data_IF_479243497694
#
_entry.id   IF_479243497694
#
_cell.length_a   1.000
_cell.length_b   1.000
_cell.length_c   1.000
_cell.angle_alpha   90.00
_cell.angle_beta   90.00
_cell.angle_gamma   90.00
#
_symmetry.space_group_name_H-M   'P 1'
#
loop_
_entity.id
_entity.type
_entity.pdbx_description
1 polymer ?
#
# COMPACT_ATOMS: atom_id res chain seq x y z
N UNK A 1 -19.97 2.83 -14.65
CA UNK A 1 -19.15 3.17 -13.55
C UNK A 1 -17.89 1.95 -13.46
N UNK A 2 -17.30 2.08 -14.71
CA UNK A 2 -16.63 0.74 -14.83
C UNK A 2 -14.84 1.49 -14.93
N UNK A 3 -13.85 0.81 -13.94
CA UNK A 3 -12.79 1.79 -14.40
C UNK A 3 -12.45 3.19 -13.56
N UNK A 4 -12.35 3.54 -12.23
CA UNK A 4 -12.16 4.64 -12.01
C UNK A 4 -10.70 4.93 -11.32
N UNK A 5 -10.04 5.56 -12.09
CA UNK A 5 -8.61 6.38 -11.94
C UNK A 5 -8.76 7.20 -11.14
N UNK A 6 -7.95 7.90 -10.16
CA UNK A 6 -7.62 9.11 -10.22
C UNK A 6 -5.84 9.20 -11.24
N UNK A 7 -6.57 9.97 -12.12
CA UNK A 7 -5.01 10.16 -12.89
C UNK A 7 -4.58 12.10 -12.84
N UNK A 8 -3.67 12.05 -12.63
CA UNK A 8 -2.98 13.56 -12.34
C UNK A 8 -1.88 13.51 -13.23
N UNK A 9 -2.20 13.57 -14.47
CA UNK A 9 -0.97 13.27 -15.79
C UNK A 9 -0.37 14.60 -15.33
N UNK A 10 -1.25 16.03 -15.41
CA UNK A 10 -0.43 17.21 -15.01
C UNK A 10 0.42 17.63 -13.87
N UNK A 11 0.64 16.96 -13.25
CA UNK A 11 1.02 16.77 -11.96
C UNK A 11 0.51 18.61 -11.05
N UNK A 12 -0.56 18.97 -11.47
CA UNK A 12 -0.84 20.18 -10.76
C UNK A 12 -2.20 19.98 -9.40
N UNK A 13 -1.95 18.31 -9.01
CA UNK A 13 -2.83 18.37 -8.11
C UNK A 13 -4.91 17.90 -8.59
N UNK A 14 -4.93 17.96 -9.92
CA UNK A 14 -6.34 18.59 -10.30
C UNK A 14 -6.71 16.60 -11.20
N UNK A 15 -7.47 15.89 -11.01
CA UNK A 15 -7.86 14.73 -11.34
C UNK A 15 -8.39 14.99 -12.66
N UNK A 16 -7.83 14.24 -13.77
CA UNK A 16 -8.36 14.32 -15.40
C UNK A 16 -9.37 13.39 -15.85
N UNK A 17 -9.94 12.62 -14.74
CA UNK A 17 -11.39 11.89 -14.67
C UNK A 17 -11.97 11.96 -13.38
N UNK A 18 -13.12 11.72 -14.12
CA UNK A 18 -14.23 12.27 -12.93
C UNK A 18 -15.23 11.56 -12.15
N UNK A 19 -14.64 10.41 -11.62
CA UNK A 19 -14.92 9.42 -10.62
C UNK A 19 -14.25 9.14 -9.57
N UNK A 20 -14.36 9.69 -8.77
CA UNK A 20 -13.46 10.25 -7.44
C UNK A 20 -12.52 11.46 -7.18
N UNK A 21 -12.48 12.60 -6.36
CA UNK A 21 -11.55 13.60 -6.54
C UNK A 21 -10.50 13.65 -5.64
N UNK A 22 -9.72 13.57 -5.79
CA UNK A 22 -8.84 14.15 -4.81
C UNK A 22 -8.40 15.90 -4.28
N UNK A 23 -8.31 16.36 -3.13
CA UNK A 23 -8.16 18.07 -2.71
C UNK A 23 -6.87 18.36 -1.90
N UNK A 24 -5.97 18.68 -1.91
CA UNK A 24 -5.17 19.17 -0.53
C UNK A 24 -6.27 19.95 -0.02
N UNK A 25 -5.67 19.85 1.40
CA UNK A 25 -6.40 20.28 2.55
C UNK A 25 -5.63 21.97 2.43
N UNK A 26 -6.92 22.43 2.79
CA UNK A 26 -7.35 23.76 2.61
C UNK A 26 -7.96 24.60 1.49
N UNK A 27 -7.95 23.22 0.44
CA UNK A 27 -9.00 23.95 -0.73
C UNK A 27 -10.49 24.27 -0.28
N UNK A 28 -10.89 24.97 -1.41
CA UNK A 28 -12.36 24.32 -1.58
C UNK A 28 -12.84 23.64 -2.68
N UNK A 29 -14.33 22.96 -2.08
CA UNK A 29 -14.49 21.98 -3.13
C UNK A 29 -15.12 22.79 -4.08
N UNK A 30 -14.95 22.23 -5.63
CA UNK A 30 -14.84 22.51 -6.75
C UNK A 30 -16.65 21.58 -7.69
N UNK A 31 -17.10 21.98 -8.20
CA UNK A 31 -18.13 21.13 -8.46
C UNK A 31 -18.88 21.77 -10.25
N UNK A 32 -19.23 20.66 -10.89
CA UNK A 32 -19.90 20.76 -12.14
C UNK A 32 -20.94 20.14 -12.29
N UNK A 33 -22.25 20.67 -12.24
CA UNK A 33 -23.39 19.71 -12.04
C UNK A 33 -24.00 19.67 -13.75
N UNK A 34 -25.14 18.99 -14.16
CA UNK A 34 -25.46 18.71 -15.36
C UNK A 34 -27.10 18.01 -15.07
N UNK A 35 -28.06 18.92 -15.42
CA UNK A 35 -29.81 18.07 -15.10
C UNK A 35 -30.23 17.97 -16.20
N UNK A 36 -30.85 16.71 -16.16
CA UNK A 36 -31.25 16.26 -17.44
C UNK A 36 -33.29 17.28 -17.18
N UNK A 37 -33.73 17.80 -18.07
CA UNK A 37 -34.73 18.05 -18.78
C UNK A 37 -35.81 17.48 -19.05
N UNK A 38 -36.84 16.76 -18.49
CA UNK A 38 -38.10 16.00 -18.49
C UNK A 38 -39.03 16.88 -19.35
N UNK A 39 -39.48 18.10 -18.98
CA UNK A 39 -40.38 18.66 -19.58
C UNK A 39 -39.49 20.11 -20.07
N UNK A 40 -39.33 20.38 -21.13
CA UNK A 40 -38.72 21.46 -21.71
C UNK A 40 -39.52 22.89 -21.35
N UNK A 41 -39.31 23.92 -20.67
CA UNK A 41 -40.20 24.84 -20.49
C UNK A 41 -39.89 26.21 -21.53
N UNK A 42 -41.04 26.05 -21.89
CA UNK A 42 -41.05 27.32 -22.71
C UNK A 42 -41.07 28.70 -22.42
N UNK A 43 -41.54 29.00 -20.85
CA UNK A 43 -41.27 30.30 -20.65
C UNK A 43 -40.16 30.48 -19.55
N UNK A 44 -39.67 29.47 -19.43
CA UNK A 44 -38.26 29.36 -18.53
C UNK A 44 -36.95 29.37 -19.06
N UNK A 45 -36.16 31.08 -19.09
CA UNK A 45 -34.70 30.82 -19.92
C UNK A 45 -33.86 30.41 -19.25
N UNK A 46 -34.00 31.04 -18.01
CA UNK A 46 -32.66 30.95 -17.38
C UNK A 46 -33.24 30.08 -16.00
N UNK A 47 -32.17 29.45 -15.07
CA UNK A 47 -32.19 28.89 -14.08
C UNK A 47 -31.35 29.32 -12.67
N UNK A 48 -31.59 29.29 -11.58
CA UNK A 48 -30.44 29.27 -10.76
C UNK A 48 -30.38 27.87 -9.94
N UNK A 49 -29.19 27.02 -9.86
CA UNK A 49 -28.98 25.96 -8.99
C UNK A 49 -28.48 25.90 -7.95
N UNK A 50 -28.93 25.05 -7.19
CA UNK A 50 -27.98 25.34 -5.52
C UNK A 50 -28.02 23.50 -5.43
N UNK A 51 -26.48 23.69 -4.95
CA UNK A 51 -26.48 22.45 -3.90
C UNK A 51 -26.11 22.60 -2.48
N UNK A 52 -26.55 21.92 -1.88
CA UNK A 52 -25.81 21.51 -0.29
C UNK A 52 -25.55 20.55 -0.36
N UNK A 53 -24.04 20.48 0.02
CA UNK A 53 -23.56 19.21 0.47
C UNK A 53 -23.10 18.83 1.84
N UNK A 54 -23.44 17.98 1.91
CA UNK A 54 -23.18 17.33 3.66
C UNK A 54 -22.50 16.28 3.60
N UNK A 55 -21.46 16.00 4.78
CA UNK A 55 -20.60 14.84 4.52
C UNK A 55 -21.28 14.59 6.42
N UNK A 56 -20.36 12.96 5.77
CA UNK A 56 -20.68 12.20 7.33
C UNK A 56 -20.80 12.62 8.49
N UNK A 57 -20.12 13.76 8.74
CA UNK A 57 -19.15 14.09 10.09
C UNK A 57 -20.29 15.49 10.38
N UNK A 58 -21.01 15.91 9.39
CA UNK A 58 -22.31 17.19 9.73
C UNK A 58 -21.98 18.47 9.78
N UNK A 59 -20.59 18.24 8.76
CA UNK A 59 -19.87 19.76 7.68
C UNK A 59 -20.60 19.97 6.60
N UNK A 60 -21.12 20.81 6.35
CA UNK A 60 -21.92 21.30 5.30
C UNK A 60 -20.80 22.16 4.16
N UNK A 61 -21.15 22.17 3.01
CA UNK A 61 -21.09 22.96 1.88
C UNK A 61 -21.74 23.38 0.54
N UNK A 62 -22.45 24.70 0.66
CA UNK A 62 -23.22 25.43 -0.22
C UNK A 62 -22.76 25.93 -1.88
N UNK A 63 -22.91 25.27 -2.41
CA UNK A 63 -22.45 25.73 -4.16
C UNK A 63 -24.20 26.99 -4.69
N UNK A 64 -24.09 27.55 -5.53
CA UNK A 64 -24.90 28.25 -6.42
C UNK A 64 -24.19 28.56 -7.73
N UNK A 65 -25.03 28.11 -8.48
CA UNK A 65 -25.01 28.47 -10.08
C UNK A 65 -26.04 29.44 -10.53
N UNK A 66 -25.76 30.93 -10.51
CA UNK A 66 -27.24 31.81 -11.15
C UNK A 66 -27.57 32.02 -12.62
N UNK A 67 -28.04 32.14 -12.61
CA UNK A 67 -28.42 32.26 -14.43
C UNK A 67 -28.14 31.48 -15.91
N UNK A 68 -28.20 29.80 -15.03
CA UNK A 68 -27.68 29.14 -15.93
C UNK A 68 -28.69 28.60 -16.79
N UNK A 69 -27.98 28.36 -17.98
CA UNK A 69 -29.13 28.56 -19.40
C UNK A 69 -29.81 27.41 -19.86
N UNK A 70 -30.79 27.18 -20.52
CA UNK A 70 -31.44 25.58 -20.67
C UNK A 70 -31.19 25.85 -21.98
N UNK A 71 -30.68 24.58 -22.25
CA UNK A 71 -30.12 24.21 -23.56
C UNK A 71 -30.49 22.78 -23.70
N UNK A 72 -31.42 22.77 -25.32
CA UNK A 72 -31.81 21.76 -25.20
C UNK A 72 -32.39 20.36 -24.19
N UNK A 73 -32.12 19.18 -24.14
CA UNK A 73 -32.76 18.80 -22.73
C UNK A 73 -31.94 18.65 -21.62
N UNK A 74 -31.18 19.57 -21.19
CA UNK A 74 -30.30 19.83 -20.21
C UNK A 74 -29.86 21.52 -19.42
N UNK A 75 -29.58 21.50 -18.57
CA UNK A 75 -28.99 22.48 -17.50
C UNK A 75 -27.68 22.19 -17.41
N UNK A 76 -26.54 23.27 -17.48
CA UNK A 76 -25.02 22.83 -17.38
C UNK A 76 -24.97 24.01 -16.70
N UNK A 77 -24.56 23.80 -15.55
CA UNK A 77 -23.97 24.72 -14.42
C UNK A 77 -21.99 24.61 -14.89
N UNK A 78 -21.51 26.61 -14.67
CA UNK A 78 -20.14 26.94 -14.86
C UNK A 78 -19.77 25.73 -13.31
N UNK A 79 -18.22 25.83 -13.33
CA UNK A 79 -17.79 25.37 -12.47
C UNK A 79 -18.20 26.49 -10.92
N UNK A 80 -18.60 25.44 -9.97
CA UNK A 80 -19.18 26.50 -9.12
C UNK A 80 -18.30 25.77 -7.65
N UNK A 81 -17.71 27.30 -6.88
CA UNK A 81 -16.92 26.73 -5.69
C UNK A 81 -17.71 26.63 -4.45
N UNK A 82 -17.63 25.98 -3.72
CA UNK A 82 -18.48 25.91 -2.05
C UNK A 82 -18.58 27.75 -1.83
N UNK A 83 -19.43 28.16 -1.37
CA UNK A 83 -18.92 29.38 -0.74
C UNK A 83 -19.20 29.34 0.92
N UNK A 84 -19.02 28.62 1.13
CA UNK A 84 -18.37 28.53 2.97
C UNK A 84 -16.97 27.94 2.92
N UNK A 85 -16.54 27.47 3.73
CA UNK A 85 -14.95 27.31 4.78
C UNK A 85 -14.55 26.10 3.54
N UNK A 86 -12.94 26.91 3.80
CA UNK A 86 -12.41 25.54 2.62
C UNK A 86 -12.36 23.87 3.49
N UNK A 87 -12.20 22.92 2.77
CA UNK A 87 -11.82 21.84 3.44
C UNK A 87 -10.93 22.07 4.62
N UNK A 88 -10.75 21.24 5.54
CA UNK A 88 -9.79 21.01 7.26
C UNK A 88 -8.62 21.49 6.77
N UNK A 89 -8.16 22.96 7.24
CA UNK A 89 -6.74 23.51 7.05
C UNK A 89 -5.94 22.15 7.77
N UNK A 90 -4.49 22.20 6.63
CA UNK A 90 -3.83 21.08 7.44
C UNK A 90 -4.33 19.90 8.04
N UNK A 91 -4.94 18.88 7.43
CA UNK A 91 -5.70 18.39 7.57
C UNK A 91 -5.96 16.84 6.74
N UNK A 92 -6.01 15.87 6.87
CA UNK A 92 -6.38 14.93 5.55
C UNK A 92 -7.82 14.55 5.90
N UNK A 93 -8.47 14.26 4.99
CA UNK A 93 -10.00 14.06 5.64
C UNK A 93 -10.58 12.82 4.30
N UNK A 94 -11.63 12.40 4.73
CA UNK A 94 -12.18 11.55 3.63
C UNK A 94 -13.68 11.07 4.07
N UNK A 95 -14.22 11.39 2.65
CA UNK A 95 -15.82 11.09 3.01
C UNK A 95 -16.60 10.54 1.86
N UNK A 96 -17.06 9.27 2.47
CA UNK A 96 -17.50 8.62 2.08
C UNK A 96 -19.15 8.17 2.36
N UNK A 97 -20.10 8.59 1.96
CA UNK A 97 -20.19 9.53 0.71
C UNK A 97 -20.04 11.04 1.43
N UNK A 98 -19.62 11.85 0.73
CA UNK A 98 -20.23 12.98 0.49
C UNK A 98 -21.57 13.58 -0.44
N UNK A 99 -22.97 13.47 0.31
CA UNK A 99 -23.66 14.17 -0.47
C UNK A 99 -24.39 15.04 -0.44
N UNK A 100 -24.77 15.73 -1.72
CA UNK A 100 -25.36 16.80 -2.34
C UNK A 100 -26.92 16.38 -2.68
N UNK A 101 -27.73 17.43 -1.82
CA UNK A 101 -28.84 18.12 -2.34
C UNK A 101 -29.03 18.83 -2.99
N UNK A 102 -29.54 18.71 -4.22
CA UNK A 102 -29.83 19.86 -5.26
C UNK A 102 -31.46 20.23 -4.75
N UNK A 103 -31.28 21.47 -5.76
CA UNK A 103 -32.56 22.25 -6.09
C UNK A 103 -32.52 23.53 -7.22
N UNK A 104 -33.58 23.57 -8.57
CA UNK A 104 -33.81 24.62 -8.37
C UNK A 104 -34.26 25.84 -8.13
N UNK A 105 -34.22 26.92 -8.50
CA UNK A 105 -34.98 27.64 -8.31
C UNK A 105 -35.31 28.79 -9.56
N UNK A 106 -36.70 28.81 -9.86
CA UNK A 106 -36.77 29.99 -11.08
C UNK A 106 -38.24 30.30 -11.21
N UNK A 107 -38.32 31.71 -12.20
CA UNK A 107 -39.58 32.36 -12.05
C UNK A 107 -40.65 31.62 -13.25
N UNK A 108 -41.72 31.53 -12.69
CA UNK A 108 -42.84 30.96 -14.04
C UNK A 108 -43.95 32.16 -13.99
N UNK A 109 -44.05 32.54 -15.06
CA UNK A 109 -45.27 33.93 -15.27
C UNK A 109 -44.76 34.44 -13.78
N UNK A 110 -43.55 35.15 -13.77
CA UNK A 110 -43.06 36.00 -12.58
C UNK A 110 -42.92 35.65 -11.32
N UNK A 111 -43.48 34.58 -10.69
CA UNK A 111 -43.88 34.02 -9.51
C UNK A 111 -42.38 32.82 -9.29
N UNK A 112 -41.91 33.04 -8.53
CA UNK A 112 -40.52 32.41 -8.06
C UNK A 112 -41.12 30.79 -7.45
N UNK A 113 -40.51 29.91 -7.76
CA UNK A 113 -40.42 28.77 -7.66
C UNK A 113 -39.71 27.61 -7.11
N UNK A 114 -39.42 27.06 -6.43
CA UNK A 114 -38.23 26.31 -5.86
C UNK A 114 -38.93 24.51 -6.47
N UNK A 115 -37.78 23.70 -7.16
CA UNK A 115 -37.82 22.43 -6.83
C UNK A 115 -36.86 21.41 -6.79
N UNK A 116 -37.06 20.25 -5.62
CA UNK A 116 -35.70 19.78 -5.61
C UNK A 116 -35.51 18.74 -6.27
N UNK A 117 -34.33 18.25 -6.64
CA UNK A 117 -33.58 17.56 -8.01
C UNK A 117 -33.06 16.36 -7.54
N UNK A 118 -33.26 16.22 -6.31
CA UNK A 118 -32.65 15.25 -5.69
C UNK A 118 -31.55 15.28 -5.23
N UNK A 119 -30.62 13.90 -5.34
CA UNK A 119 -29.34 13.84 -4.46
C UNK A 119 -28.59 12.85 -5.23
N UNK A 120 -26.74 13.31 -5.45
CA UNK A 120 -25.81 12.66 -5.51
C UNK A 120 -25.00 12.35 -4.76
N UNK A 121 -24.13 11.23 -4.54
CA UNK A 121 -23.37 10.62 -3.52
C UNK A 121 -21.99 10.52 -3.98
N UNK A 122 -21.10 10.90 -3.60
CA UNK A 122 -19.30 11.47 -3.82
C UNK A 122 -18.49 11.17 -2.74
N UNK A 123 -17.18 10.51 -3.54
CA UNK A 123 -16.29 10.09 -2.31
C UNK A 123 -14.97 11.11 -2.98
N UNK A 124 -14.81 11.77 -1.65
CA UNK A 124 -14.06 12.53 -1.63
C UNK A 124 -12.31 12.27 -0.86
N UNK A 125 -11.39 12.26 -1.04
CA UNK A 125 -10.17 12.36 -0.34
C UNK A 125 -9.59 13.46 -0.16
N UNK A 126 -8.65 13.93 0.70
CA UNK A 126 -8.49 15.01 1.78
C UNK A 126 -6.63 14.94 1.74
N UNK A 127 -5.91 15.57 1.03
CA UNK A 127 -4.77 14.94 1.43
C UNK A 127 -3.72 15.86 2.24
N UNK A 128 -2.83 15.92 2.68
CA UNK A 128 -2.78 17.03 4.18
C UNK A 128 -1.43 17.77 3.21
N UNK A 129 -0.67 17.76 2.55
CA UNK A 129 -0.21 18.77 1.31
C UNK A 129 -0.34 18.27 -0.08
N UNK A 130 0.15 18.76 -0.80
CA UNK A 130 0.79 18.56 -2.52
C UNK A 130 0.76 17.46 -2.15
N UNK A 131 0.51 16.47 -2.95
CA UNK A 131 1.52 15.13 -3.27
C UNK A 131 2.46 15.17 -3.61
N UNK A 132 3.74 14.94 -3.11
CA UNK A 132 5.35 14.82 -3.40
C UNK A 132 5.32 13.51 -4.21
N UNK A 133 5.52 13.22 -5.40
CA UNK A 133 5.79 12.27 -6.14
C UNK A 133 7.34 11.65 -6.07
N UNK A 134 8.18 12.20 -5.64
CA UNK A 134 9.47 11.47 -6.02
C UNK A 134 9.61 10.85 -6.94
N UNK A 135 10.24 9.46 -6.93
CA UNK A 135 10.34 8.55 -8.10
C UNK A 135 9.48 8.12 -8.35
N UNK A 136 8.05 8.12 -8.26
CA UNK A 136 6.49 7.49 -8.93
C UNK A 136 5.97 8.83 -10.25
N UNK A 137 5.93 8.20 -11.26
CA UNK A 137 5.11 8.67 -12.19
C UNK A 137 3.80 8.82 -12.08
N UNK A 138 2.99 7.57 -11.67
CA UNK A 138 1.20 8.11 -11.41
C UNK A 138 1.61 7.42 -9.69
N UNK A 139 0.34 8.41 -9.16
CA UNK A 139 0.18 7.81 -8.08
C UNK A 139 -1.26 7.25 -8.36
N UNK A 140 -1.64 6.28 -7.92
CA UNK A 140 -2.93 5.88 -7.95
C UNK A 140 -4.28 5.70 -7.43
N UNK A 141 -4.94 5.81 -7.35
CA UNK A 141 -6.12 5.90 -6.70
C UNK A 141 -6.31 5.25 -5.04
N UNK A 142 -6.10 3.50 -4.73
CA UNK A 142 -5.61 3.10 -4.03
C UNK A 142 -4.38 3.71 -3.38
N UNK A 143 -3.42 4.20 -3.79
CA UNK A 143 -2.54 4.65 -2.92
C UNK A 143 -3.08 6.48 -1.76
N UNK A 144 -3.61 7.08 -2.95
CA UNK A 144 -4.62 7.79 -2.33
C UNK A 144 -5.32 7.96 -1.43
N UNK A 145 -6.34 6.23 -1.47
CA UNK A 145 -7.12 5.56 -0.51
C UNK A 145 -6.38 5.55 0.55
N UNK A 146 -5.13 4.31 0.68
CA UNK A 146 -4.54 4.49 1.97
C UNK A 146 -3.68 5.45 2.54
N UNK A 147 -3.05 6.56 1.86
CA UNK A 147 -2.93 7.64 2.33
C UNK A 147 -4.10 8.26 3.28
N UNK A 148 -5.64 8.70 3.04
CA UNK A 148 -6.49 9.75 3.44
C UNK A 148 -7.62 8.54 4.08
N UNK A 149 -8.27 7.59 3.89
CA UNK A 149 -8.96 6.49 4.57
C UNK A 149 -9.28 6.43 6.15
N UNK A 150 -7.97 6.39 6.69
CA UNK A 150 -7.30 6.44 8.09
C UNK A 150 -7.51 8.31 8.24
N UNK A 151 -8.43 9.52 8.11
CA UNK A 151 -8.46 10.80 8.14
C UNK A 151 -7.96 11.00 9.46
N UNK A 152 -7.98 12.40 9.55
CA UNK A 152 -7.04 13.14 10.35
C UNK A 152 -5.80 13.14 10.62
N UNK A 153 -5.13 13.07 10.29
CA UNK A 153 -3.38 13.33 9.82
C UNK A 153 -3.56 15.03 9.97
N UNK A 154 -2.77 15.85 11.07
CA UNK A 154 -2.23 17.00 10.81
C UNK A 154 -1.05 17.55 10.95
N UNK A 155 -0.47 16.43 10.43
CA UNK A 155 1.32 16.88 10.07
C UNK A 155 1.90 15.15 9.25
N UNK A 156 2.88 15.69 8.91
CA UNK A 156 3.19 14.33 8.60
C UNK A 156 3.28 12.90 9.29
N UNK A 157 4.31 13.22 10.03
CA UNK A 157 4.22 12.26 11.38
C UNK A 157 3.23 11.62 11.35
N UNK A 158 1.55 12.16 11.65
CA UNK A 158 0.30 11.79 11.67
C UNK A 158 -0.23 10.87 10.99
N UNK A 159 0.29 11.59 9.49
CA UNK A 159 0.15 10.81 7.72
C UNK A 159 0.79 9.41 7.97
N UNK A 160 1.75 9.66 8.09
CA UNK A 160 2.86 8.17 8.41
C UNK A 160 2.21 6.93 9.19
N UNK A 161 1.86 7.53 10.37
CA UNK A 161 1.09 6.76 11.58
C UNK A 161 0.03 6.34 11.02
N UNK A 162 -0.77 7.26 10.87
CA UNK A 162 -2.37 6.61 10.00
C UNK A 162 -2.31 5.91 9.06
N UNK A 163 -1.70 5.94 8.02
CA UNK A 163 -1.55 5.62 6.89
C UNK A 163 -0.79 4.13 6.76
N UNK A 164 0.38 4.03 7.65
CA UNK A 164 0.39 2.23 8.85
C UNK A 164 0.19 1.50 9.23
N UNK A 165 -0.83 2.16 9.85
CA UNK A 165 -2.07 1.50 10.82
C UNK A 165 -3.01 0.59 9.88
N UNK A 166 -3.05 0.78 8.22
CA UNK A 166 -3.57 0.25 7.70
C UNK A 166 -2.66 -1.21 6.90
N UNK A 167 -1.54 -1.00 6.86
CA UNK A 167 -0.53 -2.06 6.84
C UNK A 167 -0.42 -2.94 7.85
N UNK A 168 -0.42 -2.48 9.07
CA UNK A 168 0.06 -3.24 10.12
C UNK A 168 -1.35 -4.34 10.45
N UNK A 169 -2.47 -4.46 9.81
CA UNK A 169 -3.32 -4.72 10.28
C UNK A 169 -3.56 -5.95 9.39
N UNK A 170 -2.67 -5.87 8.41
CA UNK A 170 -2.23 -7.62 7.20
C UNK A 170 -3.49 -7.70 6.33
N UNK A 171 -4.46 -7.06 6.18
CA UNK A 171 -5.92 -7.32 5.78
C UNK A 171 -6.27 -6.16 4.52
N UNK A 172 -4.69 -5.67 3.75
CA UNK A 172 -4.87 -4.80 2.56
C UNK A 172 -5.73 -4.83 1.81
N UNK A 173 -6.51 -3.81 1.33
CA UNK A 173 -7.45 -4.06 0.11
C UNK A 173 -7.02 -3.03 -0.81
N UNK A 174 -7.46 -2.37 -2.16
CA UNK A 174 -7.37 -1.65 -2.67
C UNK A 174 -8.43 -0.21 -2.10
N UNK A 175 -8.61 0.48 -3.28
CA UNK A 175 -9.81 1.64 -2.92
C UNK A 175 -11.30 0.69 -2.89
N UNK A 176 -11.21 -0.57 -3.54
CA UNK A 176 -12.25 -1.32 -3.63
C UNK A 176 -12.28 -2.58 -2.50
N UNK A 177 -12.77 -2.32 -1.26
CA UNK A 177 -12.54 -2.94 -0.14
C UNK A 177 -13.11 -4.75 -0.98
N UNK A 178 -13.60 -4.95 -1.96
CA UNK A 178 -14.05 -6.44 -2.58
C UNK A 178 -12.63 -6.74 -3.59
N UNK A 179 -11.24 -6.19 -3.06
CA UNK A 179 -9.99 -6.31 -3.87
C UNK A 179 -9.28 -6.30 -2.96
N UNK A 180 -8.74 -7.48 -2.69
CA UNK A 180 -7.96 -8.16 -1.27
C UNK A 180 -6.20 -7.94 -1.95
N UNK A 181 -5.08 -7.53 -1.33
CA UNK A 181 -3.92 -7.54 -1.96
C UNK A 181 -3.00 -8.62 -1.03
N UNK A 182 -2.00 -9.50 -1.98
CA UNK A 182 -1.92 -10.53 -1.27
C UNK A 182 -0.19 -10.74 -1.30
N UNK A 183 -0.09 -10.05 -0.20
CA UNK A 183 1.60 -11.08 -0.56
C UNK A 183 1.69 -12.15 -0.45
N UNK A 184 2.32 -12.55 -1.54
CA UNK A 184 1.90 -13.82 -2.03
C UNK A 184 1.08 -14.50 -2.19
N UNK A 185 -0.01 -14.59 -2.85
CA UNK A 185 -1.30 -15.50 -2.70
C UNK A 185 -0.92 -16.90 -3.21
N UNK A 186 -1.52 -17.56 -1.98
CA UNK A 186 -1.43 -19.17 -2.05
C UNK A 186 -2.48 -20.01 -3.45
N UNK A 187 -1.60 -20.64 -4.17
CA UNK A 187 -1.95 -20.76 -5.23
C UNK A 187 -1.45 -20.48 -6.54
N UNK A 188 -0.69 -19.37 -6.36
CA UNK A 188 0.02 -18.47 -7.29
C UNK A 188 1.37 -18.66 -7.22
N UNK A 189 2.39 -19.12 -7.64
CA UNK A 189 3.46 -19.07 -7.85
C UNK A 189 4.34 -18.14 -7.75
N UNK A 190 6.00 -18.11 -7.43
CA UNK A 190 6.45 -16.85 -7.30
C UNK A 190 6.51 -16.04 -8.42
N UNK A 191 6.72 -16.69 -9.50
CA UNK A 191 6.73 -16.00 -10.93
C UNK A 191 5.25 -15.45 -11.00
N UNK A 192 4.22 -15.76 -10.85
CA UNK A 192 3.02 -14.84 -11.31
C UNK A 192 2.30 -14.16 -9.95
N UNK A 193 3.18 -13.41 -9.18
CA UNK A 193 3.47 -12.50 -8.01
C UNK A 193 4.05 -11.42 -8.26
N UNK A 194 3.75 -10.49 -8.67
CA UNK A 194 3.92 -9.47 -9.38
C UNK A 194 4.84 -7.99 -8.60
N UNK A 195 5.99 -7.94 -9.43
CA UNK A 195 6.64 -7.03 -9.07
C UNK A 195 6.87 -5.61 -9.40
N UNK A 196 5.82 -5.26 -10.11
CA UNK A 196 5.68 -3.37 -10.49
C UNK A 196 3.81 -3.08 -9.87
N UNK A 197 4.36 -1.97 -9.48
CA UNK A 197 2.94 -1.58 -8.86
C UNK A 197 1.62 -1.28 -9.43
N UNK A 198 1.87 -0.66 -10.86
CA UNK A 198 1.06 -0.56 -12.08
C UNK A 198 -0.01 -1.95 -12.61
N UNK A 199 0.67 -2.88 -12.70
CA UNK A 199 0.47 -4.70 -12.77
C UNK A 199 -0.21 -4.60 -11.76
N UNK A 200 0.18 -4.73 -10.48
CA UNK A 200 -0.10 -5.16 -9.52
C UNK A 200 -1.26 -4.68 -8.87
N UNK A 201 -1.60 -3.45 -9.27
CA UNK A 201 -3.06 -2.97 -9.14
C UNK A 201 -3.99 -2.94 -9.77
N UNK A 202 -3.58 -3.24 -11.14
CA UNK A 202 -4.74 -4.02 -12.22
C UNK A 202 -5.20 -5.63 -12.42
N UNK A 203 -4.10 -6.06 -11.52
CA UNK A 203 -4.34 -7.77 -11.76
C UNK A 203 -5.79 -7.68 -10.27
N UNK A 204 -6.42 -8.82 -11.26
CA UNK A 204 -7.46 -9.81 -10.61
C UNK A 204 -7.29 -10.27 -9.67
N UNK A 205 -6.16 -10.76 -9.34
CA UNK A 205 -5.50 -11.80 -8.30
C UNK A 205 -5.16 -11.09 -7.15
N UNK A 206 -4.09 -9.78 -7.62
CA UNK A 206 -4.21 -9.52 -6.30
C UNK A 206 -2.59 -9.75 -5.45
N UNK A 207 -1.88 -10.69 -6.02
CA UNK A 207 -0.77 -11.33 -6.01
C UNK A 207 0.59 -10.42 -6.15
N UNK A 208 1.53 -10.32 -4.92
CA UNK A 208 2.44 -9.19 -5.37
C UNK A 208 3.74 -9.39 -4.30
N UNK A 209 5.41 -9.68 -4.73
CA UNK A 209 6.30 -9.97 -4.03
C UNK A 209 6.86 -8.70 -3.29
N UNK A 210 7.56 -8.45 -2.32
CA UNK A 210 7.60 -7.31 -1.38
C UNK A 210 7.63 -6.01 -1.88
N UNK A 211 8.52 -5.91 -3.03
CA UNK A 211 9.01 -4.53 -3.54
C UNK A 211 7.75 -3.55 -3.69
N UNK A 212 6.55 -4.61 -4.01
CA UNK A 212 5.57 -4.37 -4.75
C UNK A 212 4.94 -3.29 -3.60
N UNK A 213 4.31 -3.78 -2.46
CA UNK A 213 4.38 -3.39 -0.98
C UNK A 213 5.24 -2.54 -0.38
N UNK A 214 6.48 -1.90 -0.60
CA UNK A 214 6.95 -1.44 -0.23
C UNK A 214 6.79 0.03 -1.43
N UNK A 215 6.67 -0.13 -2.54
CA UNK A 215 6.16 0.88 -3.48
C UNK A 215 4.66 1.06 -3.51
N UNK A 216 3.85 0.24 -2.91
CA UNK A 216 2.57 1.19 -2.31
C UNK A 216 2.60 1.89 -1.16
N UNK A 217 3.27 1.60 -0.41
CA UNK A 217 3.30 2.05 1.37
C UNK A 217 4.17 3.46 0.86
N UNK A 218 5.30 3.61 0.10
CA UNK A 218 5.60 4.86 -0.69
C UNK A 218 5.06 5.54 -1.31
N UNK A 219 4.71 5.17 -2.29
CA UNK A 219 3.39 6.05 -2.88
C UNK A 219 1.83 6.85 -1.90
N UNK A 220 1.77 5.83 -1.48
CA UNK A 220 0.84 6.51 0.00
C UNK A 220 1.01 7.65 0.52
N UNK A 221 2.35 7.20 0.88
CA UNK A 221 3.54 8.38 1.51
C UNK A 221 3.38 9.62 1.38
N UNK A 222 3.84 9.51 -0.24
CA UNK A 222 4.00 10.16 -1.28
C UNK A 222 2.55 11.42 -1.83
N UNK A 223 1.35 10.64 -1.07
CA UNK A 223 0.51 11.20 -1.79
C UNK A 223 0.11 12.11 -0.36
N UNK A 224 0.89 12.27 0.64
CA UNK A 224 0.63 13.54 1.79
C UNK A 224 1.72 14.53 1.58
N UNK A 225 2.70 14.37 0.88
CA UNK A 225 3.87 14.65 0.44
C UNK A 225 5.05 14.51 1.54
N UNK A 226 5.46 13.41 1.78
CA UNK A 226 6.33 12.54 2.45
C UNK A 226 7.70 11.63 2.28
N UNK A 227 8.70 12.20 2.05
CA UNK A 227 9.30 11.28 1.89
C UNK A 227 10.15 10.09 2.28
N UNK A 228 10.49 9.34 1.13
CA UNK A 228 10.84 7.13 1.64
C UNK A 228 11.71 7.25 0.98
N UNK A 229 12.35 5.99 1.25
CA UNK A 229 13.14 5.56 0.22
C UNK A 229 13.20 3.71 0.21
N UNK A 230 13.30 3.71 -0.37
CA UNK A 230 13.63 1.74 -0.55
C UNK A 230 14.48 1.14 0.18
N UNK A 231 14.60 -0.05 1.02
CA UNK A 231 15.92 -0.17 1.53
C UNK A 231 15.78 -2.00 1.64
N UNK A 232 17.07 -2.40 0.86
CA UNK A 232 17.04 -4.01 0.50
C UNK A 232 17.65 -4.16 2.19
N UNK A 233 17.04 -5.25 2.33
CA UNK A 233 17.49 -5.90 3.50
C UNK A 233 18.27 -7.41 2.59
N UNK A 234 19.66 -7.64 3.71
CA UNK A 234 20.24 -8.75 2.95
C UNK A 234 20.96 -9.33 4.25
N UNK A 235 21.65 -10.62 4.22
CA UNK A 235 22.46 -11.36 5.12
C UNK A 235 24.17 -10.25 4.26
N UNK A 236 24.59 -10.02 5.81
CA UNK A 236 25.72 -9.45 5.72
C UNK A 236 26.97 -10.42 4.92
N UNK A 237 26.67 -11.96 5.01
CA UNK A 237 27.89 -12.56 4.42
C UNK A 237 27.94 -12.40 2.74
N UNK A 238 26.67 -11.77 2.24
CA UNK A 238 26.68 -11.96 0.94
C UNK A 238 27.90 -10.91 0.33
N UNK A 239 28.66 -9.63 0.64
CA UNK A 239 29.02 -8.90 0.53
C UNK A 239 30.58 -9.46 0.45
N UNK A 240 31.10 -10.60 1.57
CA UNK A 240 32.32 -10.99 2.47
C UNK A 240 32.76 -12.42 2.24
N UNK A 241 31.42 -13.39 1.60
CA UNK A 241 31.68 -14.56 0.60
C UNK A 241 30.69 -15.22 -0.22
N UNK A 242 30.77 -14.13 -1.51
CA UNK A 242 29.85 -14.73 -2.81
C UNK A 242 29.61 -16.02 -3.05
N UNK A 243 30.58 -17.10 -2.57
CA UNK A 243 30.55 -18.04 -3.07
C UNK A 243 30.15 -19.17 -2.04
N UNK A 244 29.42 -18.03 -0.68
CA UNK A 244 28.73 -18.26 0.55
C UNK A 244 27.65 -17.86 0.63
N UNK A 245 26.77 -17.35 0.01
CA UNK A 245 25.17 -16.93 -0.24
C UNK A 245 24.64 -17.43 0.66
N UNK A 246 24.86 -17.30 1.89
CA UNK A 246 23.42 -17.15 3.17
C UNK A 246 22.11 -16.38 2.48
N UNK A 247 21.32 -17.16 3.01
CA UNK A 247 19.64 -16.57 2.77
C UNK A 247 18.82 -16.54 3.89
N UNK A 248 18.12 -15.39 4.03
CA UNK A 248 17.33 -14.98 5.28
C UNK A 248 16.63 -16.10 5.34
N UNK A 249 16.38 -17.33 6.70
CA UNK A 249 15.30 -17.89 7.01
C UNK A 249 14.32 -17.00 7.90
N UNK A 250 13.15 -16.06 7.50
CA UNK A 250 12.05 -16.07 8.61
C UNK A 250 11.58 -16.64 9.19
N UNK A 251 10.94 -16.00 10.40
CA UNK A 251 10.40 -16.51 11.37
C UNK A 251 8.98 -17.49 11.27
N UNK A 252 9.05 -18.20 12.58
CA UNK A 252 8.15 -19.49 11.90
C UNK A 252 8.16 -20.76 11.85
N UNK A 253 9.67 -21.01 12.25
CA UNK A 253 10.11 -22.63 12.44
C UNK A 253 10.63 -22.71 13.36
N UNK A 254 10.31 -24.21 13.67
CA UNK A 254 10.82 -25.43 14.56
C UNK A 254 12.33 -25.85 14.65
N UNK A 255 13.06 -26.02 15.53
CA UNK A 255 14.40 -26.79 15.11
C UNK A 255 14.34 -27.76 15.89
N UNK A 256 12.75 -28.16 16.70
CA UNK A 256 12.73 -29.43 17.06
C UNK A 256 13.43 -30.62 16.96
N UNK A 257 13.50 -30.79 15.32
CA UNK A 257 14.04 -32.01 15.15
C UNK A 257 15.34 -32.03 15.05
N UNK A 258 16.04 -33.36 15.09
CA UNK A 258 17.13 -34.25 15.22
C UNK A 258 17.74 -33.46 13.56
N UNK A 259 18.70 -32.86 14.05
CA UNK A 259 19.80 -32.28 12.44
C UNK A 259 20.05 -33.55 12.28
N UNK A 260 20.24 -33.50 10.87
CA UNK A 260 20.65 -34.24 9.54
C UNK A 260 22.27 -34.31 9.12
N UNK A 261 22.79 -32.95 9.86
CA UNK A 261 23.88 -32.67 9.27
C UNK A 261 25.08 -33.02 10.39
N UNK A 262 25.15 -33.67 11.30
CA UNK A 262 25.96 -33.62 12.62
C UNK A 262 27.04 -32.94 12.98
N UNK A 263 27.60 -33.63 11.23
CA UNK A 263 29.11 -33.24 11.54
C UNK A 263 29.15 -31.24 10.88
N UNK A 264 28.22 -31.16 10.07
CA UNK A 264 28.54 -29.74 10.15
C UNK A 264 28.38 -28.66 10.85
N UNK A 265 29.39 -28.56 11.22
CA UNK A 265 29.73 -27.10 12.67
C UNK A 265 29.03 -26.08 12.64
N UNK A 266 28.51 -25.72 11.15
CA UNK A 266 27.50 -24.38 10.60
C UNK A 266 26.21 -24.40 10.19
N UNK A 267 25.57 -25.53 9.96
CA UNK A 267 24.57 -25.62 9.35
C UNK A 267 23.89 -26.98 9.35
N UNK A 268 23.49 -27.27 10.70
CA UNK A 268 23.09 -28.68 11.17
C UNK A 268 21.95 -29.12 10.54
N UNK A 269 20.96 -28.31 10.30
CA UNK A 269 19.43 -28.68 9.83
C UNK A 269 19.55 -28.74 8.40
N UNK A 270 19.03 -30.04 7.69
CA UNK A 270 17.92 -30.24 6.26
C UNK A 270 16.76 -29.40 6.37
N UNK A 271 16.62 -28.26 4.83
CA UNK A 271 15.76 -27.32 5.32
C UNK A 271 15.12 -27.93 3.56
N UNK A 272 14.13 -28.74 3.24
CA UNK A 272 13.71 -28.73 1.64
C UNK A 272 12.55 -27.90 1.43
N UNK A 273 12.50 -27.36 -0.07
CA UNK A 273 12.03 -26.82 -0.30
C UNK A 273 11.21 -27.05 -1.80
N UNK A 274 10.27 -26.73 -2.20
CA UNK A 274 9.84 -26.62 -3.52
C UNK A 274 10.29 -25.77 -4.22
N UNK A 275 11.15 -26.42 -5.84
CA UNK A 275 11.46 -25.74 -6.91
C UNK A 275 10.31 -25.16 -7.66
N UNK A 276 10.15 -23.66 -7.59
CA UNK A 276 8.97 -23.12 -8.42
C UNK A 276 9.55 -22.71 -9.73
N UNK A 277 10.27 -23.00 -10.61
CA UNK A 277 11.16 -22.61 -11.73
C UNK A 277 12.82 -21.67 -11.29
N UNK A 278 12.65 -20.95 -12.40
CA UNK A 278 13.84 -19.59 -12.17
C UNK A 278 12.60 -18.04 -12.42
N UNK A 279 13.97 -17.27 -11.88
CA UNK A 279 13.94 -15.74 -12.38
C UNK A 279 14.00 -15.02 -13.57
N UNK A 280 13.48 -14.02 -14.16
CA UNK A 280 13.66 -13.64 -15.07
C UNK A 280 15.20 -13.56 -15.74
N UNK A 281 16.10 -13.50 -14.70
CA UNK A 281 17.67 -13.61 -14.97
C UNK A 281 18.36 -15.35 -14.89
N UNK A 282 17.42 -16.18 -14.89
CA UNK A 282 17.70 -17.62 -14.18
C UNK A 282 17.98 -17.83 -13.44
N UNK A 283 17.69 -17.36 -11.94
CA UNK A 283 18.25 -17.78 -10.72
C UNK A 283 17.22 -18.97 -10.49
N UNK A 284 17.38 -19.48 -9.84
CA UNK A 284 16.05 -20.94 -9.30
C UNK A 284 15.46 -20.11 -8.01
N UNK A 285 13.96 -20.30 -8.28
CA UNK A 285 13.04 -19.62 -7.19
C UNK A 285 13.32 -20.48 -6.39
N UNK A 286 12.91 -20.69 -4.80
CA UNK A 286 12.32 -21.71 -3.86
C UNK A 286 11.48 -21.24 -2.86
N UNK A 287 10.74 -22.48 -2.46
CA UNK A 287 9.91 -22.25 -1.22
C UNK A 287 8.94 -20.68 -1.67
N UNK A 288 7.80 -21.11 -1.65
CA UNK A 288 6.92 -21.33 -0.51
C UNK A 288 5.29 -21.37 -0.22
N UNK A 289 5.10 -21.91 -2.09
CA UNK A 289 3.69 -21.48 -2.58
C UNK A 289 3.44 -22.58 -3.53
N UNK A 290 2.74 -23.64 -3.22
CA UNK A 290 1.76 -24.18 -1.81
C UNK A 290 2.41 -24.54 -1.11
N UNK A 291 1.79 -24.14 0.38
CA UNK A 291 2.87 -24.64 1.65
C UNK A 291 3.36 -26.39 1.02
N UNK A 292 4.19 -27.04 1.37
CA UNK A 292 3.93 -28.48 2.09
C UNK A 292 2.88 -29.11 2.78
N UNK A 293 2.52 -30.08 2.45
CA UNK A 293 0.99 -31.02 3.09
C UNK A 293 2.24 -31.05 5.06
N UNK A 294 1.20 -30.72 5.91
CA UNK A 294 1.93 -30.87 6.97
C UNK A 294 2.54 -29.88 7.78
N UNK A 295 3.21 -28.57 7.12
CA UNK A 295 4.02 -27.80 7.09
C UNK A 295 5.93 -28.31 7.64
N UNK A 296 6.08 -29.79 7.19
CA UNK A 296 7.34 -30.43 7.35
C UNK A 296 8.48 -30.42 6.24
N UNK A 297 9.21 -29.80 6.44
CA UNK A 297 10.54 -29.37 5.41
C UNK A 297 11.94 -30.06 5.54
N UNK A 298 11.73 -31.36 5.60
CA UNK A 298 12.90 -31.96 6.20
C UNK A 298 13.04 -32.02 8.00
N UNK A 299 14.23 -31.75 8.06
CA UNK A 299 14.13 -31.24 9.81
C UNK A 299 13.77 -30.16 10.44
N UNK A 300 13.14 -28.98 9.67
CA UNK A 300 12.47 -28.06 10.11
C UNK A 300 10.48 -28.23 9.50
N UNK A 301 9.92 -27.48 10.77
CA UNK A 301 8.61 -27.57 10.55
C UNK A 301 7.86 -26.18 10.51
N UNK A 302 7.22 -25.75 9.37
CA UNK A 302 7.13 -24.17 9.76
C UNK A 302 5.66 -24.26 10.03
N UNK A 303 5.77 -22.90 11.25
CA UNK A 303 4.62 -23.01 12.07
C UNK A 303 4.15 -21.66 11.65
N UNK A 304 2.57 -21.60 11.60
CA UNK A 304 1.49 -20.95 10.19
C UNK A 304 1.56 -19.33 10.80
N UNK A 305 1.73 -19.27 11.97
CA UNK A 305 1.42 -17.97 13.19
C UNK A 305 2.59 -16.72 13.22
N UNK A 306 3.15 -17.12 13.26
CA UNK A 306 4.38 -16.42 13.71
C UNK A 306 5.12 -15.13 13.05
N UNK A 307 4.75 -14.86 11.87
CA UNK A 307 4.82 -14.01 10.63
C UNK A 307 4.32 -13.74 9.83
N UNK A 308 3.26 -13.65 9.66
CA UNK A 308 2.13 -13.53 8.77
C UNK A 308 2.01 -12.61 7.53
N UNK A 309 2.28 -12.16 6.49
CA UNK A 309 2.24 -11.39 5.53
C UNK A 309 0.47 -10.72 4.79
N UNK A 310 0.46 -9.85 4.24
CA UNK A 310 -0.71 -9.26 3.58
C UNK A 310 -1.95 -10.47 3.03
N UNK A 311 -3.06 -10.70 3.81
CA UNK A 311 -3.96 -11.43 3.52
C UNK A 311 -3.64 -13.05 3.12
N UNK A 312 -2.33 -13.43 3.58
CA UNK A 312 -2.07 -14.56 3.53
C UNK A 312 -1.31 -15.69 4.93
N UNK A 313 -1.98 -16.43 5.07
CA UNK A 313 -1.35 -17.50 6.34
C UNK A 313 -1.83 -19.18 5.49
N UNK A 314 -0.92 -19.44 5.05
CA UNK A 314 0.27 -19.52 6.06
C UNK A 314 1.07 -18.44 5.60
N UNK A 315 2.27 -18.00 6.22
CA UNK A 315 3.33 -16.63 5.59
C UNK A 315 4.11 -17.44 4.41
N UNK A 316 3.94 -16.57 2.79
CA UNK A 316 3.90 -17.11 1.51
C UNK A 316 5.40 -16.82 0.79
N UNK A 317 6.12 -16.36 1.67
CA UNK A 317 7.71 -16.49 1.67
C UNK A 317 8.61 -16.42 3.13
N UNK A 318 9.60 -17.16 2.83
CA UNK A 318 10.76 -17.71 4.36
C UNK A 318 11.88 -17.81 4.22
N UNK A 319 12.18 -17.69 2.95
CA UNK A 319 13.40 -17.53 2.70
C UNK A 319 14.02 -16.93 1.54
N UNK A 320 14.89 -15.99 2.10
CA UNK A 320 14.98 -14.69 1.59
C UNK A 320 16.61 -14.41 0.75
N UNK A 321 17.40 -14.19 -0.31
CA UNK A 321 18.32 -13.81 -0.38
C UNK A 321 18.74 -12.33 -0.11
N UNK A 322 17.31 -11.65 -0.58
CA UNK A 322 17.02 -10.38 -0.42
C UNK A 322 15.38 -9.82 0.04
N UNK A 323 15.25 -9.05 0.46
CA UNK A 323 13.77 -8.56 0.81
C UNK A 323 13.83 -7.02 1.08
N UNK A 324 13.06 -6.26 0.60
CA UNK A 324 12.63 -5.02 0.24
C UNK A 324 11.45 -3.91 1.07
N UNK A 325 11.78 -3.47 2.22
CA UNK A 325 11.15 -2.21 3.17
C UNK A 325 11.71 -1.08 2.59
N UNK A 326 10.85 -0.13 3.96
CA UNK A 326 10.52 1.40 3.28
C UNK A 326 11.05 2.14 4.33
N UNK A 327 12.30 3.09 4.18
CA UNK A 327 12.72 4.03 5.36
C UNK A 327 12.16 5.32 5.01
N UNK A 328 11.28 6.06 6.32
CA UNK A 328 10.56 7.11 6.13
C UNK A 328 12.43 8.38 6.45
N UNK A 329 12.34 8.67 5.66
CA UNK A 329 13.59 10.02 5.59
C UNK A 329 12.76 11.76 5.72
N UNK A 330 11.75 11.82 5.60
CA UNK A 330 11.25 13.05 5.75
C UNK A 330 11.18 13.59 7.38
N UNK A 331 11.61 14.77 6.59
CA UNK A 331 12.66 15.56 7.92
C UNK A 331 11.69 16.62 9.28
N UNK A 332 10.41 16.97 8.37
CA UNK A 332 9.73 17.68 8.80
C UNK A 332 8.61 16.40 9.76
N UNK A 333 8.31 14.93 9.46
CA UNK A 333 7.88 14.19 9.92
C UNK A 333 8.87 13.85 11.25
N UNK A 334 10.31 13.44 11.38
CA UNK A 334 10.96 13.18 12.63
C UNK A 334 11.39 14.54 13.17
N UNK A 335 11.49 15.35 12.74
CA UNK A 335 10.94 16.63 14.22
C UNK A 335 10.01 16.60 15.15
N UNK A 336 8.97 15.98 13.96
CA UNK A 336 7.77 16.17 14.83
C UNK A 336 7.65 14.92 15.74
N UNK A 337 8.90 14.34 16.29
CA UNK A 337 9.32 13.19 17.14
C UNK A 337 8.92 11.51 16.11
N UNK A 338 8.75 11.70 15.29
CA UNK A 338 8.75 10.13 14.48
C UNK A 338 10.23 9.24 15.01
N UNK A 339 9.84 8.16 15.50
CA UNK A 339 10.88 7.97 15.98
C UNK A 339 10.99 5.95 15.24
N UNK A 340 10.28 5.91 14.59
CA UNK A 340 9.80 4.58 13.52
C UNK A 340 10.50 4.61 12.51
N UNK A 341 11.80 4.36 11.94
CA UNK A 341 11.76 4.78 10.18
C UNK A 341 11.69 3.45 9.58
N UNK A 342 11.67 2.63 9.72
CA UNK A 342 12.04 1.25 9.17
C UNK A 342 10.35 0.44 8.97
N UNK A 343 9.42 0.45 7.83
CA UNK A 343 8.59 0.07 7.50
C UNK A 343 8.53 -1.16 6.69
N UNK A 344 8.05 -2.77 7.02
CA UNK A 344 7.73 -3.62 6.01
C UNK A 344 6.16 -3.96 5.94
N UNK A 345 5.89 -3.50 4.87
CA UNK A 345 4.41 -3.40 4.59
C UNK A 345 3.76 -4.36 4.10
N UNK A 346 4.88 -5.38 3.25
CA UNK A 346 4.72 -6.66 3.41
C UNK A 346 4.53 -7.93 4.54
N UNK A 347 4.98 -7.50 5.95
CA UNK A 347 4.70 -7.92 6.71
C UNK A 347 3.82 -7.23 7.87
N UNK A 348 3.33 -6.26 7.74
CA UNK A 348 3.10 -5.47 8.57
C UNK A 348 4.24 -5.02 9.95
N UNK A 349 5.26 -5.10 9.53
CA UNK A 349 5.70 -5.40 10.38
C UNK A 349 7.08 -3.79 10.54
N UNK A 350 7.40 -3.20 11.87
CA UNK A 350 8.07 -2.32 11.75
C UNK A 350 9.45 -2.59 12.67
N UNK A 351 10.55 -1.80 12.32
CA UNK A 351 11.89 -1.89 12.78
C UNK A 351 11.86 -0.23 13.60
N UNK A 352 12.49 -0.60 14.87
CA UNK A 352 13.07 0.11 15.68
C UNK A 352 14.51 0.32 15.72
N UNK A 353 14.98 1.79 15.65
CA UNK A 353 16.37 2.27 16.05
C UNK A 353 16.64 3.24 14.56
N UNK A 354 18.00 3.37 13.84
CA UNK A 354 18.82 3.87 13.12
C UNK A 354 19.65 2.63 12.74
N UNK A 355 20.51 2.50 11.55
CA UNK A 355 21.34 1.66 11.07
C UNK A 355 20.84 0.46 12.00
N UNK A 356 22.14 0.32 12.85
CA UNK A 356 22.99 -1.30 12.92
C UNK A 356 21.72 -1.54 14.32
N UNK A 357 20.59 -0.53 14.83
CA UNK A 357 19.91 -1.09 15.61
C UNK A 357 18.88 -1.64 15.17
N UNK A 358 18.00 -0.88 14.14
CA UNK A 358 17.17 -1.74 13.39
C UNK A 358 17.56 -2.41 12.31
N UNK A 359 18.60 -2.85 11.85
CA UNK A 359 18.99 -4.37 11.37
C UNK A 359 18.99 -4.78 12.46
N UNK A 360 19.47 -5.19 13.74
CA UNK A 360 19.66 -6.17 14.83
C UNK A 360 18.50 -6.44 15.32
N UNK A 361 17.16 -5.15 15.44
CA UNK A 361 15.79 -5.16 15.53
C UNK A 361 14.83 -5.89 14.39
N UNK A 362 15.29 -5.80 13.30
CA UNK A 362 14.81 -6.40 12.03
C UNK A 362 15.27 -8.07 12.15
N UNK A 363 16.40 -8.50 12.33
CA UNK A 363 17.15 -9.53 12.50
C UNK A 363 16.75 -10.23 13.59
N UNK A 364 15.94 -9.68 14.81
CA UNK A 364 15.60 -10.30 16.05
C UNK A 364 13.74 -10.56 15.97
N UNK A 365 13.20 -9.94 15.31
CA UNK A 365 12.06 -10.01 14.90
C UNK A 365 11.11 -10.68 13.67
N UNK A 366 11.99 -10.46 12.75
CA UNK A 366 11.68 -11.42 11.72
C UNK A 366 13.16 -12.89 11.28
N UNK A 367 13.78 -11.94 11.60
CA UNK A 367 14.90 -13.84 11.10
C UNK A 367 14.93 -15.03 12.37
N UNK A 368 14.54 -16.07 12.17
CA UNK A 368 15.09 -17.05 12.86
C UNK A 368 16.33 -17.68 12.97
N UNK A 369 17.12 -17.45 11.60
CA UNK A 369 18.12 -18.24 11.66
C UNK A 369 18.67 -18.09 9.89
N UNK A 370 19.67 -18.76 9.16
CA UNK A 370 20.01 -18.20 7.89
C UNK A 370 20.34 -20.05 7.30
N UNK A 371 20.08 -19.96 5.81
CA UNK A 371 20.26 -21.21 4.99
C UNK A 371 21.22 -20.65 3.89
N UNK A 372 21.79 -21.99 3.81
CA UNK A 372 23.16 -21.98 2.26
C UNK A 372 22.67 -22.66 1.53
N UNK A 373 23.36 -22.44 0.22
CA UNK A 373 22.45 -23.58 -0.83
C UNK A 373 24.02 -24.08 -1.53
N UNK A 374 24.55 -25.39 -1.16
CA UNK A 374 25.76 -26.28 -1.27
C UNK A 374 26.06 -27.27 -2.82
N UNK A 375 24.91 -27.56 -3.11
CA UNK A 375 24.75 -27.59 -4.55
C UNK A 375 23.28 -28.27 -4.90
N UNK A 376 22.94 -28.14 -5.68
CA UNK A 376 21.26 -28.66 -6.47
C UNK A 376 21.14 -30.57 -6.27
N UNK A 377 21.17 -31.03 -5.24
CA UNK A 377 20.43 -32.09 -4.64
C UNK A 377 18.50 -32.05 -4.75
N UNK A 378 18.57 -32.22 -6.62
CA UNK A 378 16.80 -32.55 -6.62
C UNK A 378 17.15 -33.75 -5.29
N UNK A 379 16.09 -33.71 -4.55
CA UNK A 379 15.46 -34.99 -4.10
C UNK A 379 14.24 -35.04 -4.46
N UNK A 380 13.73 -36.81 -4.70
CA UNK A 380 12.54 -36.44 -5.43
C UNK A 380 11.25 -35.97 -4.39
N UNK A 381 11.49 -35.14 -3.57
CA UNK A 381 10.92 -34.67 -2.65
C UNK A 381 11.34 -32.75 -2.55
N UNK A 382 12.29 -32.71 -3.17
CA UNK A 382 12.56 -31.17 -3.75
C UNK A 382 13.66 -30.93 -3.50
N UNK A 383 14.09 -29.24 -3.16
CA UNK A 383 15.62 -29.28 -3.02
C UNK A 383 15.79 -28.63 -2.11
N UNK A 384 17.02 -29.39 -1.30
CA UNK A 384 17.58 -29.22 0.08
C UNK A 384 18.77 -28.00 -0.26
N UNK A 385 18.22 -27.39 1.29
CA UNK A 385 19.26 -26.59 2.21
C UNK A 385 19.60 -26.86 3.54
N UNK A 386 21.18 -26.38 3.55
CA UNK A 386 21.81 -26.33 5.12
C UNK A 386 21.28 -25.06 6.02
N UNK A 387 20.43 -25.52 6.80
CA UNK A 387 19.84 -24.20 7.88
C UNK A 387 20.66 -24.38 8.86
N UNK A 388 20.34 -23.14 9.61
CA UNK A 388 21.47 -22.52 11.15
C UNK A 388 20.58 -21.72 11.93
N UNK A 389 20.40 -21.94 13.12
CA UNK A 389 19.88 -20.73 14.12
C UNK A 389 20.68 -19.72 13.68
N UNK A 390 20.09 -18.07 14.30
CA UNK A 390 20.70 -16.98 14.43
C UNK A 390 21.85 -16.79 15.19
N UNK A 391 21.06 -17.69 16.18
CA UNK A 391 22.83 -17.78 17.50
C UNK A 391 23.77 -18.41 17.11
N UNK A 392 23.96 -19.42 16.32
CA UNK A 392 25.01 -19.57 15.78
C UNK A 392 25.65 -19.20 15.00
N UNK A 393 26.88 -18.80 15.38
CA UNK A 393 27.85 -18.06 14.51
C UNK A 393 29.21 -18.71 13.53
N UNK A 394 29.23 -18.45 12.32
CA UNK A 394 29.99 -18.92 11.62
C UNK A 394 32.05 -18.54 12.30
N UNK A 395 32.46 -19.59 12.30
CA UNK A 395 33.53 -19.78 12.91
C UNK A 395 34.72 -18.86 12.47
N UNK A 396 34.53 -18.05 11.47
CA UNK A 396 35.60 -17.40 10.85
C UNK A 396 35.48 -16.34 10.21
N UNK A 397 34.18 -15.99 10.73
CA UNK A 397 33.64 -14.61 10.79
C UNK A 397 33.16 -13.90 11.76
N UNK A 398 33.80 -12.12 12.02
CA UNK A 398 33.20 -11.30 13.08
C UNK A 398 32.18 -10.96 13.28
N UNK A 399 31.51 -10.69 14.50
CA UNK A 399 30.35 -10.56 14.87
C UNK A 399 29.73 -9.09 13.56
N UNK A 400 30.28 -8.64 13.02
CA UNK A 400 30.37 -7.28 12.32
C UNK A 400 29.94 -7.60 10.78
N UNK A 401 30.31 -9.03 10.24
CA UNK A 401 30.44 -9.75 9.34
C UNK A 401 29.13 -10.53 9.16
N UNK A 402 28.42 -10.96 9.92
CA UNK A 402 26.98 -11.67 9.93
C UNK A 402 25.83 -10.84 10.84
N UNK A 403 25.05 -11.54 10.19
CA UNK A 403 23.67 -10.86 10.50
C UNK A 403 23.01 -9.75 9.45
N UNK A 404 22.39 -9.22 9.20
CA UNK A 404 21.64 -8.47 8.55
C UNK A 404 21.99 -6.81 8.19
N UNK A 405 21.76 -6.92 7.04
CA UNK A 405 22.67 -5.10 6.67
C UNK A 405 21.11 -4.84 5.93
N UNK A 406 21.02 -3.17 5.76
CA UNK A 406 20.36 -2.37 5.00
C UNK A 406 21.20 -1.95 3.91
N UNK A 407 20.94 -1.57 3.15
CA UNK A 407 21.00 -0.55 1.70
C UNK A 407 20.26 0.25 1.59
N UNK A 408 20.41 1.34 1.40
CA UNK A 408 19.72 2.43 1.01
C UNK A 408 20.31 3.13 -0.43
#
# INVERSE_FOLDING_TARGET
>A
ITGAEWKDKDYDGKPETHERIGYVSGDTLKIKAKFAIEDNPTDIKTVTITGNAKTPQGKTFLFQYKNAGISGDYVTTKQMTSANDPLAEKGTQFFNPLTINWRVKYKKAGIPKTKDLGTSKHTIYVTLNKPDRGEFHTLYLTSLHLATSNPGAKNKKQAVEKTWTLFKQKNLTTWNPNRRLYYYKQGYGFNKSLTQLEPFLKSTHGSGQCGVFADLFRAALAVNGVHSKLVDVEPKTVLFRPSFEERMLIKGWSFEQTPSFLKDETHKWKLILNWEGNDNVGQPLFGLVPPRTNHIYGDLTSHQSYLEGQNTRPPSEKVFGQHIIVKVTDQEAIAKGLSTFYYDPSYGQAYHGEGRDAERDFESQAVVGYVRFRSYFETPEGVMFYARKKSEKLPNLTEDKQGIMFTE
#
